data_IF_653852975196
#
_entry.id   IF_653852975196
#
_cell.length_a   1.000
_cell.length_b   1.000
_cell.length_c   1.000
_cell.angle_alpha   90.00
_cell.angle_beta   90.00
_cell.angle_gamma   90.00
#
_symmetry.space_group_name_H-M   'P 1'
#
loop_
_entity.id
_entity.type
_entity.pdbx_description
1 polymer ?
#
# COMPACT_ATOMS: atom_id res chain seq x y z
N UNK A 1 12.29 -11.12 -2.02
CA UNK A 1 11.79 -10.62 -0.77
C UNK A 1 10.13 -10.96 -1.06
N UNK A 2 9.51 -10.65 0.33
CA UNK A 2 8.25 -10.77 0.61
C UNK A 2 7.28 -9.68 0.59
N UNK A 3 6.59 -9.40 -0.26
CA UNK A 3 5.94 -8.29 -0.55
C UNK A 3 4.80 -8.10 0.22
N UNK A 4 4.00 -7.25 0.95
CA UNK A 4 2.08 -7.26 1.00
C UNK A 4 1.66 -6.17 0.55
N UNK A 5 0.97 -5.79 -0.62
CA UNK A 5 0.43 -4.99 -0.68
C UNK A 5 -1.44 -4.98 -0.14
N UNK A 6 -1.56 -3.63 0.19
CA UNK A 6 -3.11 -4.22 0.98
C UNK A 6 -4.11 -2.31 0.27
N UNK A 7 -5.12 -2.81 0.13
CA UNK A 7 -5.43 -2.03 0.39
C UNK A 7 -6.86 -2.47 1.47
N UNK A 8 -7.09 -1.14 2.58
CA UNK A 8 -7.72 -0.99 3.63
C UNK A 8 -9.01 -0.74 3.33
N UNK A 9 -10.29 -1.44 4.07
CA UNK A 9 -12.06 -0.97 4.23
C UNK A 9 -11.87 -0.14 5.13
N UNK A 10 -12.96 0.17 4.70
CA UNK A 10 -14.18 1.47 5.62
C UNK A 10 -13.87 0.87 7.02
N UNK A 11 -13.70 1.24 8.34
CA UNK A 11 -13.81 1.09 9.33
C UNK A 11 -15.18 0.52 9.69
N UNK A 12 -15.93 1.53 9.41
CA UNK A 12 -17.63 1.17 9.92
C UNK A 12 -18.04 0.22 8.84
N UNK A 13 -17.48 -0.16 8.09
CA UNK A 13 -18.00 -1.54 7.35
C UNK A 13 -18.32 -2.66 8.34
N UNK A 14 -17.92 -3.06 9.12
CA UNK A 14 -17.72 -4.28 10.07
C UNK A 14 -18.79 -4.41 11.06
N UNK A 15 -20.10 -3.72 10.67
CA UNK A 15 -21.23 -4.57 11.87
C UNK A 15 -21.68 -6.00 11.17
N UNK A 16 -21.84 -6.79 12.26
CA UNK A 16 -22.05 -8.37 11.51
C UNK A 16 -23.38 -8.43 11.26
N UNK A 17 -24.64 -7.24 11.55
CA UNK A 17 -26.01 -7.90 10.82
C UNK A 17 -25.50 -6.46 9.67
N UNK A 18 -25.11 -5.69 9.36
CA UNK A 18 -24.71 -4.99 7.85
C UNK A 18 -23.69 -5.66 7.33
N UNK A 19 -24.15 -6.66 6.47
CA UNK A 19 -22.95 -6.46 4.72
C UNK A 19 -23.38 -5.58 4.42
N UNK A 20 -22.82 -4.19 4.14
CA UNK A 20 -23.19 -3.34 3.12
C UNK A 20 -22.21 -3.97 1.77
N UNK A 21 -23.43 -3.93 1.01
CA UNK A 21 -22.56 -4.02 -0.40
C UNK A 21 -21.41 -3.89 -0.69
N UNK A 22 -20.33 -4.87 -0.61
CA UNK A 22 -18.72 -4.34 -0.83
C UNK A 22 -18.64 -3.77 -1.82
N UNK A 23 -18.66 -2.47 -2.19
CA UNK A 23 -17.87 -1.45 -2.85
C UNK A 23 -16.74 -1.54 -2.77
N UNK A 24 -16.14 -2.24 -3.86
CA UNK A 24 -14.92 -2.30 -4.67
C UNK A 24 -15.54 -2.35 -5.98
N UNK A 25 -15.59 -1.39 -6.98
CA UNK A 25 -16.29 -1.72 -8.06
C UNK A 25 -15.11 -1.82 -9.13
N UNK A 26 -13.65 -1.04 -8.37
CA UNK A 26 -12.77 -1.30 -9.01
C UNK A 26 -11.85 -2.11 -8.46
N UNK A 27 -10.95 -3.28 -9.18
CA UNK A 27 -9.61 -3.57 -8.56
C UNK A 27 -8.61 -2.41 -8.13
N UNK A 28 -7.24 -2.84 -7.10
CA UNK A 28 -6.70 -1.63 -6.63
C UNK A 28 -5.24 -1.63 -7.70
N UNK A 29 -5.83 -1.19 -8.93
CA UNK A 29 -5.19 -1.20 -10.08
C UNK A 29 -4.10 -0.14 -9.59
N UNK A 30 -3.93 1.09 -8.59
CA UNK A 30 -2.71 1.76 -8.31
C UNK A 30 -1.46 0.34 -7.72
N UNK A 31 -2.03 -0.48 -6.60
CA UNK A 31 -0.74 -1.67 -6.33
C UNK A 31 -0.42 -2.31 -6.92
N UNK A 32 -1.73 -2.82 -7.83
CA UNK A 32 -1.25 -3.78 -9.19
C UNK A 32 -0.44 -2.98 -9.73
N UNK A 33 0.18 -1.64 -10.30
CA UNK A 33 0.72 -0.95 -11.34
C UNK A 33 1.60 -1.01 -10.31
N UNK A 34 2.50 -0.68 -9.38
CA UNK A 34 3.59 -1.12 -8.19
C UNK A 34 3.95 -2.00 -8.39
N UNK A 35 3.08 -3.19 -8.09
CA UNK A 35 3.76 -4.43 -8.62
C UNK A 35 4.33 -4.75 -9.88
N UNK A 36 4.02 -4.15 -10.54
CA UNK A 36 4.64 -4.39 -11.77
C UNK A 36 6.39 -3.98 -11.89
N UNK A 37 6.63 -3.13 -11.19
CA UNK A 37 7.84 -2.50 -11.05
C UNK A 37 9.19 -3.67 -10.37
N UNK A 38 8.07 -4.73 -9.94
CA UNK A 38 9.04 -5.95 -8.72
C UNK A 38 9.81 -6.75 -9.57
N UNK A 39 10.42 -7.58 -9.08
CA UNK A 39 11.28 -8.50 -10.00
C UNK A 39 10.68 -10.20 -9.81
N UNK A 40 10.79 -10.30 -10.96
CA UNK A 40 10.05 -12.05 -10.61
C UNK A 40 10.53 -12.98 -9.75
N UNK A 41 11.90 -12.68 -9.16
CA UNK A 41 12.27 -13.18 -7.60
C UNK A 41 11.34 -12.81 -6.50
N UNK A 42 10.90 -11.51 -6.41
CA UNK A 42 10.20 -11.14 -5.29
C UNK A 42 8.35 -12.08 -5.47
N UNK A 43 8.40 -11.91 -3.89
CA UNK A 43 7.05 -13.02 -3.58
C UNK A 43 6.04 -12.10 -3.01
N UNK A 44 5.18 -11.54 -3.94
CA UNK A 44 4.20 -10.21 -3.71
C UNK A 44 2.43 -10.87 -3.52
N UNK A 45 2.55 -10.72 -2.42
CA UNK A 45 0.63 -10.91 -2.13
C UNK A 45 -0.14 -9.35 -2.01
N UNK A 46 -1.00 -9.35 -3.32
CA UNK A 46 -1.60 -7.91 -3.02
C UNK A 46 -3.04 -8.53 -2.08
N UNK A 47 -3.96 -7.87 -1.41
CA UNK A 47 -4.94 -8.15 -0.78
C UNK A 47 -6.03 -6.10 -0.33
N UNK A 48 -7.34 -6.90 -1.19
CA UNK A 48 -8.36 -5.88 -1.04
C UNK A 48 -9.35 -6.01 0.25
N UNK A 49 -9.11 -5.59 1.10
CA UNK A 49 -10.15 -5.71 2.37
C UNK A 49 -11.17 -5.44 1.90
N UNK A 50 -11.99 -5.11 0.94
CA UNK A 50 -13.45 -4.87 0.67
C UNK A 50 -13.96 -6.01 -0.34
N UNK A 51 -13.24 -6.96 -0.55
CA UNK A 51 -13.50 -8.26 -1.25
C UNK A 51 -13.15 -9.42 -0.23
N UNK A 52 -11.97 -9.39 0.70
CA UNK A 52 -12.01 -10.72 1.52
C UNK A 52 -11.46 -10.08 2.85
N UNK A 53 -10.72 -11.38 3.31
CA UNK A 53 -10.23 -10.69 4.76
C UNK A 53 -8.88 -11.03 4.61
N UNK A 54 -8.42 -10.39 4.93
CA UNK A 54 -7.25 -9.90 5.54
C UNK A 54 -6.02 -11.18 6.10
N UNK A 55 -5.46 -11.90 5.99
CA UNK A 55 -4.61 -12.31 6.75
C UNK A 55 -3.62 -11.62 7.09
N UNK A 56 -3.24 -12.15 8.86
CA UNK A 56 -2.24 -11.11 9.68
C UNK A 56 -1.49 -12.09 10.42
N UNK A 57 -1.60 -12.90 10.27
CA UNK A 57 -0.68 -14.33 10.42
C UNK A 57 0.75 -14.29 9.59
N UNK A 58 0.54 -13.73 8.43
CA UNK A 58 1.68 -13.62 7.76
C UNK A 58 3.35 -12.82 8.53
N UNK A 59 4.53 -12.88 7.98
CA UNK A 59 5.60 -12.06 7.64
C UNK A 59 6.07 -11.67 7.07
N UNK A 60 5.43 -10.68 6.16
CA UNK A 60 6.31 -9.73 5.15
C UNK A 60 7.71 -8.99 5.64
N UNK A 61 8.53 -8.88 4.32
CA UNK A 61 9.53 -7.99 4.68
C UNK A 61 8.85 -6.27 4.34
N UNK A 62 8.24 -6.37 3.66
CA UNK A 62 8.36 -5.42 3.15
C UNK A 62 6.35 -4.93 3.10
N UNK A 63 5.40 -4.21 3.44
CA UNK A 63 4.10 -3.83 3.46
C UNK A 63 3.70 -2.31 3.11
N UNK A 64 3.11 -2.31 1.98
CA UNK A 64 2.86 -1.56 1.06
C UNK A 64 1.22 -0.94 1.23
N UNK A 65 0.63 -0.36 1.61
CA UNK A 65 -0.63 0.41 2.34
C UNK A 65 -0.84 1.33 1.28
N UNK A 66 -2.30 1.11 0.43
CA UNK A 66 -2.59 2.62 0.37
C UNK A 66 -3.84 3.06 0.94
N UNK A 67 -3.52 4.08 1.38
CA UNK A 67 -4.55 4.74 2.17
C UNK A 67 -5.71 6.04 1.76
N UNK A 68 -6.66 5.70 1.58
CA UNK A 68 -7.56 6.62 1.38
C UNK A 68 -8.39 7.20 2.99
N UNK A 69 -8.72 8.61 2.82
CA UNK A 69 -9.69 9.22 3.78
C UNK A 69 -10.51 8.49 4.36
N UNK A 70 -11.11 7.48 4.06
CA UNK A 70 -12.29 6.86 4.57
C UNK A 70 -11.29 5.35 4.90
N UNK A 71 -10.38 5.00 5.07
CA UNK A 71 -9.68 4.30 5.85
C UNK A 71 -8.51 4.13 6.35
N UNK A 72 -7.95 5.26 6.48
CA UNK A 72 -6.77 5.73 7.11
C UNK A 72 -6.99 5.23 8.69
N UNK A 73 -7.61 5.24 9.60
CA UNK A 73 -7.25 4.74 10.65
C UNK A 73 -7.03 3.15 10.62
N UNK A 74 -8.06 2.73 9.48
CA UNK A 74 -7.54 0.98 9.42
C UNK A 74 -6.40 1.02 9.11
N UNK A 75 -5.71 1.67 8.23
CA UNK A 75 -4.37 1.37 7.50
C UNK A 75 -3.39 1.67 8.41
N UNK A 76 -3.56 2.65 9.90
CA UNK A 76 -2.87 3.03 10.36
C UNK A 76 -2.52 1.44 11.40
N UNK A 77 -3.76 0.72 12.24
CA UNK A 77 -3.90 -0.04 12.46
C UNK A 77 -2.92 -1.23 12.11
N UNK A 78 -3.03 -1.27 11.09
CA UNK A 78 -2.77 -2.04 9.98
C UNK A 78 -1.09 -2.05 9.68
N UNK A 79 -0.69 -0.47 9.52
CA UNK A 79 0.62 -0.30 9.79
C UNK A 79 1.73 -0.96 11.36
N UNK A 80 0.99 -0.40 12.11
CA UNK A 80 1.26 -0.70 13.37
C UNK A 80 1.75 -2.03 13.78
N UNK A 81 0.42 -2.96 13.24
CA UNK A 81 0.48 -4.55 13.47
C UNK A 81 1.94 -4.94 12.88
N UNK A 82 1.85 -4.65 11.58
CA UNK A 82 3.15 -5.18 10.87
C UNK A 82 4.35 -4.99 11.01
N UNK A 83 4.61 -3.08 11.81
CA UNK A 83 5.72 -2.62 12.56
C UNK A 83 6.36 -3.46 13.18
N UNK A 84 5.54 -3.85 14.53
CA UNK A 84 5.53 -4.56 15.48
C UNK A 84 5.80 -5.79 15.34
N UNK A 85 5.49 -6.38 13.94
CA UNK A 85 6.72 -8.03 13.38
C UNK A 85 7.50 -7.33 12.88
N UNK A 86 8.00 -6.54 12.72
CA UNK A 86 9.91 -6.31 12.20
C UNK A 86 9.77 -5.89 10.32
N UNK A 87 8.52 -5.80 9.77
CA UNK A 87 8.11 -5.58 8.93
C UNK A 87 8.66 -4.08 8.42
N UNK A 88 9.01 -3.39 7.39
CA UNK A 88 9.25 -2.34 6.61
C UNK A 88 7.97 -1.69 5.91
N UNK A 89 7.77 -0.35 6.79
CA UNK A 89 6.08 0.12 6.31
C UNK A 89 6.18 1.27 5.22
N UNK A 90 5.58 0.84 4.17
CA UNK A 90 5.17 2.03 3.30
C UNK A 90 3.77 2.37 3.13
N UNK A 91 3.29 3.37 3.17
CA UNK A 91 2.23 4.08 3.25
C UNK A 91 2.12 5.19 2.23
N UNK A 92 0.83 5.28 0.99
CA UNK A 92 1.14 6.18 0.18
C UNK A 92 -0.83 6.28 -0.19
N UNK A 93 -1.01 7.01 -0.89
CA UNK A 93 -2.43 7.72 -1.26
C UNK A 93 -3.05 8.92 -0.89
N UNK A 94 -4.02 9.21 -1.54
CA UNK A 94 -5.01 10.44 -1.28
C UNK A 94 -4.57 10.74 0.48
N UNK A 95 -5.06 10.50 0.86
CA UNK A 95 -4.68 10.80 2.23
C UNK A 95 -3.62 11.21 2.85
N UNK A 96 -2.49 10.06 2.35
CA UNK A 96 -0.74 10.33 2.89
C UNK A 96 -0.33 11.73 2.38
N UNK A 97 -1.09 11.99 1.04
CA UNK A 97 -0.36 13.11 0.19
C UNK A 97 -0.67 14.48 0.70
N UNK A 98 -2.60 14.50 1.71
CA UNK A 98 -3.15 15.35 2.39
C UNK A 98 -2.14 15.88 3.87
N UNK A 99 -2.24 14.38 4.56
CA UNK A 99 -1.29 14.93 5.69
C UNK A 99 -0.13 14.11 5.96
N UNK A 100 0.50 14.20 5.39
CA UNK A 100 1.80 13.42 5.26
C UNK A 100 2.72 13.00 6.46
N UNK A 101 2.57 14.30 7.72
CA UNK A 101 3.28 14.32 8.86
C UNK A 101 2.16 13.50 9.82
N UNK A 102 0.81 13.56 9.38
CA UNK A 102 0.11 12.23 10.91
C UNK A 102 0.34 10.62 9.91
N UNK A 103 0.86 10.16 8.22
CA UNK A 103 1.18 9.31 8.29
C UNK A 103 2.12 8.58 8.64
N UNK A 104 3.45 9.63 8.63
CA UNK A 104 4.63 9.14 8.82
C UNK A 104 5.06 8.96 10.48
N UNK A 105 4.18 8.89 11.38
CA UNK A 105 3.86 8.24 12.28
C UNK A 105 3.70 6.98 12.65
N UNK A 106 3.33 6.57 11.63
CA UNK A 106 3.11 4.96 11.55
C UNK A 106 3.84 4.39 10.24
N UNK A 107 4.60 4.97 9.24
CA UNK A 107 5.28 4.62 8.10
C UNK A 107 7.04 4.94 8.49
N UNK A 108 7.75 3.46 7.97
CA UNK A 108 9.18 4.01 7.69
C UNK A 108 9.36 5.19 6.50
N UNK A 109 8.66 4.76 5.39
CA UNK A 109 8.75 5.80 4.46
C UNK A 109 7.08 5.81 3.64
N UNK A 110 7.10 7.31 3.36
CA UNK A 110 6.06 8.09 3.18
C UNK A 110 5.68 8.53 1.58
N UNK A 111 4.89 8.26 0.65
CA UNK A 111 5.06 8.57 -0.70
C UNK A 111 3.81 9.21 -0.69
N UNK A 112 4.41 10.56 -1.46
CA UNK A 112 3.55 12.04 -1.54
C UNK A 112 3.66 12.38 -3.02
N UNK A 113 1.93 12.47 -3.82
CA UNK A 113 1.84 12.20 -5.06
C UNK A 113 1.98 11.19 -5.42
N UNK A 114 1.83 11.25 -7.00
CA UNK A 114 1.43 9.71 -7.68
C UNK A 114 2.83 8.82 -7.38
N UNK A 115 2.65 7.29 -7.06
CA UNK A 115 3.24 6.59 -6.62
C UNK A 115 4.34 6.05 -7.77
N UNK A 116 4.18 6.16 -8.81
CA UNK A 116 4.12 4.93 -9.99
C UNK A 116 5.76 5.92 -10.99
N UNK A 117 5.92 7.20 -10.58
CA UNK A 117 7.55 7.59 -10.98
C UNK A 117 8.40 7.46 -9.66
N UNK A 118 7.99 7.51 -8.37
CA UNK A 118 8.89 7.24 -6.84
C UNK A 118 8.91 6.10 -6.44
N UNK A 119 8.01 5.18 -6.85
CA UNK A 119 8.39 3.75 -6.40
C UNK A 119 9.43 2.86 -6.97
N UNK A 120 10.21 3.33 -8.47
CA UNK A 120 11.43 2.56 -8.58
C UNK A 120 12.76 3.33 -8.07
N UNK A 121 12.21 4.45 -7.34
CA UNK A 121 13.44 5.19 -6.89
C UNK A 121 13.73 4.55 -5.29
N UNK A 122 12.54 4.51 -4.73
CA UNK A 122 12.32 3.55 -3.74
C UNK A 122 12.93 2.35 -3.47
N UNK A 123 12.73 1.34 -4.57
CA UNK A 123 12.99 0.06 -4.66
C UNK A 123 14.58 -0.10 -5.03
N UNK A 124 14.59 1.11 -5.43
CA UNK A 124 16.49 0.77 -5.63
C UNK A 124 17.24 1.40 -3.89
N UNK A 125 16.65 2.25 -3.68
CA UNK A 125 17.24 2.85 -2.31
C UNK A 125 16.90 1.55 -1.02
N UNK A 126 15.93 1.16 -1.49
CA UNK A 126 15.60 0.00 -0.17
C UNK A 126 16.47 -1.24 -0.03
N UNK A 127 16.68 -1.70 -1.66
CA UNK A 127 17.78 -2.59 -2.32
C UNK A 127 18.88 -2.28 -1.62
N UNK A 128 19.48 -1.11 -1.72
CA UNK A 128 20.90 -0.59 -1.35
C UNK A 128 20.90 -0.44 0.13
N UNK A 129 19.43 -0.73 1.17
CA UNK A 129 20.01 -0.41 2.72
C UNK A 129 19.78 0.84 3.14
N UNK A 130 19.23 1.83 2.36
CA UNK A 130 19.37 3.33 2.40
C UNK A 130 17.78 3.99 1.72
N UNK A 131 17.03 3.53 2.18
CA UNK A 131 15.59 3.98 2.18
C UNK A 131 15.64 5.09 2.78
N UNK A 132 14.63 6.61 1.82
CA UNK A 132 13.93 7.44 2.25
C UNK A 132 13.04 7.67 2.89
N UNK A 133 12.76 8.33 4.45
CA UNK A 133 11.67 8.70 4.92
C UNK A 133 10.44 9.01 4.28
N UNK A 134 10.90 9.81 3.18
CA UNK A 134 9.75 10.89 2.38
C UNK A 134 10.01 10.54 1.14
N UNK A 135 9.39 10.23 -0.37
CA UNK A 135 9.58 10.30 -1.70
C UNK A 135 8.46 10.99 -1.97
N UNK A 136 8.65 12.02 -2.88
CA UNK A 136 7.26 13.06 -3.29
C UNK A 136 7.47 13.17 -4.45
N UNK A 137 6.24 13.17 -5.83
CA UNK A 137 6.40 13.52 -7.16
C UNK A 137 5.18 14.20 -7.21
N UNK A 138 5.38 15.09 -8.16
CA UNK A 138 4.30 16.45 -8.71
C UNK A 138 4.09 15.43 -10.57
N UNK A 139 4.85 14.75 -10.68
CA UNK A 139 4.85 13.91 -12.05
C UNK A 139 2.96 13.17 -12.35
N UNK A 140 2.30 13.74 -13.23
CA UNK A 140 1.16 13.68 -13.75
C UNK A 140 0.60 13.11 -14.07
N UNK A 141 1.63 12.18 -15.12
CA UNK A 141 1.54 11.13 -16.83
C UNK A 141 1.35 9.89 -16.31
N UNK A 142 0.21 9.40 -17.14
CA UNK A 142 0.25 7.90 -16.96
C UNK A 142 1.34 7.35 -18.11
N UNK A 143 2.17 7.39 -18.63
CA UNK A 143 2.78 7.70 -20.28
C UNK A 143 4.24 6.78 -19.81
N UNK A 144 4.32 5.65 -20.41
CA UNK A 144 5.75 4.50 -20.13
C UNK A 144 5.21 3.46 -19.10
N UNK A 145 4.00 3.66 -17.99
CA UNK A 145 3.78 2.95 -17.11
C UNK A 145 3.76 1.84 -17.55
N UNK A 146 4.19 0.65 -16.43
CA UNK A 146 4.48 -1.12 -16.92
C UNK A 146 2.20 -1.36 -17.53
N UNK A 147 1.98 -2.29 -17.20
CA UNK A 147 1.09 -2.78 -17.14
C UNK A 147 0.87 -3.65 -15.85
N UNK A 148 -0.80 -3.09 -15.25
CA UNK A 148 -1.07 -3.73 -13.93
C UNK A 148 -0.59 -5.26 -13.91
N UNK A 149 -0.38 -6.04 -12.60
CA UNK A 149 0.08 -7.47 -12.53
C UNK A 149 -1.55 -7.23 -12.13
N UNK A 150 -2.44 -7.57 -12.80
CA UNK A 150 -4.08 -8.24 -12.84
C UNK A 150 -4.61 -9.40 -12.26
N UNK A 151 -3.58 -10.22 -12.47
CA UNK A 151 -3.49 -11.66 -12.15
C UNK A 151 -3.23 -11.87 -9.99
N UNK A 152 -3.10 -10.59 -9.55
CA UNK A 152 -2.93 -10.62 -8.29
C UNK A 152 -4.07 -10.08 -7.56
N UNK A 153 -4.96 -9.62 -8.15
CA UNK A 153 -6.46 -8.98 -7.55
C UNK A 153 -7.28 -10.22 -7.65
#
# INVERSE_FOLDING_TARGET
>A
MRIKMILPALTEAKSPFWRPIKYSLFPPLGLATLAAYLDEADEVTLQDEHVETLKLDDEPDLVVIQVYITSAYRAYQLADHYRAKGAYICLGGLHVTSLPEEAREHADSIFIGPGEDIWPAFLRDYRAGQPKQRYASEVRTLMDLPLPRRELN
#
